data_IF_554275905857
#
_entry.id   IF_554275905857
#
_cell.length_a   1.000
_cell.length_b   1.000
_cell.length_c   1.000
_cell.angle_alpha   90.00
_cell.angle_beta   90.00
_cell.angle_gamma   90.00
#
_symmetry.space_group_name_H-M   'P 1'
#
loop_
_entity.id
_entity.type
_entity.pdbx_description
1 polymer ?
#
# COMPACT_ATOMS: atom_id res chain seq x y z
N UNK A 1 -5.44 52.55 -21.67
CA UNK A 1 -3.89 52.29 -21.39
C UNK A 1 -4.01 51.66 -19.10
N UNK A 2 -4.87 52.14 -18.74
CA UNK A 2 -5.04 51.93 -16.91
C UNK A 2 -5.93 50.52 -17.22
N UNK A 3 -6.90 50.02 -18.39
CA UNK A 3 -7.42 48.81 -18.11
C UNK A 3 -7.05 47.50 -19.06
N UNK A 4 -5.58 47.84 -19.44
CA UNK A 4 -5.02 46.68 -20.49
C UNK A 4 -4.03 45.93 -19.40
N UNK A 5 -3.68 46.75 -18.48
CA UNK A 5 -2.62 46.13 -17.09
C UNK A 5 -2.85 45.60 -16.27
N UNK A 6 -4.95 45.35 -16.22
CA UNK A 6 -5.24 44.99 -14.92
C UNK A 6 -5.68 43.24 -15.43
N UNK A 7 -5.91 43.32 -16.81
CA UNK A 7 -5.64 41.93 -17.58
C UNK A 7 -4.45 40.98 -17.18
N UNK A 8 -3.65 41.61 -17.76
CA UNK A 8 -2.38 41.03 -17.41
C UNK A 8 -2.10 40.51 -16.38
N UNK A 9 -2.23 41.28 -14.77
CA UNK A 9 -1.82 40.84 -13.95
C UNK A 9 -2.89 40.14 -13.02
N UNK A 10 -3.97 39.10 -14.15
CA UNK A 10 -4.54 38.80 -13.64
C UNK A 10 -4.24 37.11 -14.17
N UNK A 11 -3.89 37.24 -14.65
CA UNK A 11 -3.43 36.37 -15.68
C UNK A 11 -2.13 35.33 -15.40
N UNK A 12 -1.18 36.26 -14.74
CA UNK A 12 0.13 35.64 -14.16
C UNK A 12 0.15 34.92 -13.17
N UNK A 13 -1.21 35.33 -12.31
CA UNK A 13 -1.50 34.54 -11.32
C UNK A 13 -1.80 32.99 -10.83
N UNK A 14 -2.37 32.46 -11.94
CA UNK A 14 -2.81 31.42 -11.94
C UNK A 14 -1.80 30.42 -12.24
N UNK A 15 -0.72 30.86 -12.50
CA UNK A 15 0.16 29.95 -13.51
C UNK A 15 1.47 29.14 -12.36
N UNK A 16 1.78 29.99 -11.52
CA UNK A 16 2.42 30.01 -10.21
C UNK A 16 2.65 28.69 -9.03
N UNK A 17 1.18 27.96 -8.88
CA UNK A 17 1.17 26.87 -8.05
C UNK A 17 0.86 25.80 -8.48
N UNK A 18 1.71 25.23 -9.19
CA UNK A 18 1.71 23.45 -9.33
C UNK A 18 3.38 23.56 -9.36
N UNK A 19 4.15 23.57 -7.86
CA UNK A 19 5.12 22.81 -7.65
C UNK A 19 4.82 21.41 -7.73
N UNK A 20 5.61 20.66 -8.84
CA UNK A 20 5.58 19.09 -8.70
C UNK A 20 6.13 18.21 -7.44
N UNK A 21 4.71 18.21 -6.45
CA UNK A 21 5.28 17.51 -5.01
C UNK A 21 6.41 15.89 -5.51
N UNK A 22 8.00 16.64 -5.58
CA UNK A 22 8.29 15.60 -5.44
C UNK A 22 8.12 14.45 -4.40
N UNK A 23 8.04 12.87 -4.48
CA UNK A 23 8.00 12.23 -3.63
C UNK A 23 9.45 11.43 -3.20
N UNK A 24 9.49 10.89 -2.08
CA UNK A 24 10.90 10.88 -1.95
C UNK A 24 11.54 9.65 -2.29
N UNK A 25 12.54 9.69 -3.17
CA UNK A 25 12.83 8.55 -3.88
C UNK A 25 13.36 7.56 -3.09
N UNK A 26 13.84 6.30 -3.20
CA UNK A 26 14.46 5.28 -2.84
C UNK A 26 14.99 4.58 -3.29
N UNK A 27 15.63 3.32 -3.08
CA UNK A 27 16.22 2.30 -3.86
C UNK A 27 15.01 0.92 -4.01
N UNK A 28 14.15 1.34 -3.48
CA UNK A 28 13.09 0.41 -3.61
C UNK A 28 12.53 0.99 -4.70
N UNK A 29 11.95 2.68 -4.89
CA UNK A 29 11.19 2.96 -6.10
C UNK A 29 12.00 3.33 -7.36
N UNK A 30 13.37 2.91 -7.11
CA UNK A 30 14.03 2.97 -8.45
C UNK A 30 14.18 1.85 -9.27
N UNK A 31 14.12 0.66 -8.28
CA UNK A 31 13.93 -0.97 -8.50
C UNK A 31 12.96 -1.38 -9.61
N UNK A 32 11.66 -0.80 -8.49
CA UNK A 32 10.36 -0.76 -8.83
C UNK A 32 9.77 0.15 -9.94
N UNK A 33 9.87 0.89 -10.04
CA UNK A 33 9.19 1.63 -11.10
C UNK A 33 9.62 0.95 -12.50
N UNK A 34 10.26 0.07 -12.73
CA UNK A 34 10.57 -0.54 -13.86
C UNK A 34 9.65 -1.99 -14.03
N UNK A 35 9.97 -2.94 -12.82
CA UNK A 35 9.17 -4.01 -12.58
C UNK A 35 7.26 -3.86 -12.22
N UNK A 36 6.94 -3.23 -11.34
CA UNK A 36 5.94 -2.64 -10.78
C UNK A 36 5.74 -1.04 -10.83
N UNK A 37 5.44 -0.50 -12.41
CA UNK A 37 5.68 1.19 -12.08
C UNK A 37 3.99 1.86 -11.61
N UNK A 38 3.00 0.81 -12.48
CA UNK A 38 1.46 1.13 -11.58
C UNK A 38 1.88 1.51 -10.13
N UNK A 39 2.40 0.06 -9.03
CA UNK A 39 2.60 0.52 -7.81
C UNK A 39 2.81 1.27 -7.08
N UNK A 40 4.48 1.93 -7.95
CA UNK A 40 4.85 3.35 -7.67
C UNK A 40 4.06 4.19 -7.76
N UNK A 41 3.94 4.45 -9.23
CA UNK A 41 3.11 5.78 -9.31
C UNK A 41 1.44 5.55 -8.80
N UNK A 42 1.00 4.27 -7.32
CA UNK A 42 -0.17 4.45 -7.11
C UNK A 42 0.49 5.04 -5.79
N UNK A 43 1.53 4.74 -5.22
CA UNK A 43 1.79 5.38 -3.68
C UNK A 43 2.58 6.87 -3.88
N UNK A 44 3.37 7.14 -4.79
CA UNK A 44 3.46 8.09 -5.24
C UNK A 44 2.52 9.79 -5.27
N UNK A 45 1.09 9.60 -5.68
CA UNK A 45 0.05 9.88 -5.94
C UNK A 45 -0.64 9.88 -4.42
N UNK A 46 -0.25 9.39 -3.25
CA UNK A 46 -0.57 9.29 -1.95
C UNK A 46 -0.10 10.44 -1.36
N UNK A 47 -0.41 10.78 -0.26
CA UNK A 47 -0.13 11.65 0.70
C UNK A 47 1.09 11.23 1.75
N UNK A 48 1.32 9.95 2.08
CA UNK A 48 1.94 9.07 2.29
C UNK A 48 3.68 9.23 1.90
N UNK A 49 3.96 9.77 0.65
CA UNK A 49 4.43 9.43 -0.09
C UNK A 49 5.65 10.89 -0.34
N UNK A 50 5.12 11.73 0.89
CA UNK A 50 5.66 12.99 0.90
C UNK A 50 6.85 13.03 1.70
N UNK A 51 6.85 11.98 3.00
CA UNK A 51 7.45 11.50 4.10
C UNK A 51 7.81 10.28 4.45
N UNK A 52 7.24 9.03 3.59
CA UNK A 52 7.68 8.17 3.79
C UNK A 52 7.97 7.57 2.49
N UNK A 53 8.76 5.76 2.26
CA UNK A 53 8.88 5.18 1.20
C UNK A 53 8.45 3.97 1.29
N UNK A 54 9.13 2.91 0.56
CA UNK A 54 8.66 1.83 0.41
C UNK A 54 9.10 0.98 1.62
N UNK A 55 9.94 1.41 1.74
CA UNK A 55 10.71 0.51 3.31
C UNK A 55 10.00 0.58 4.71
N UNK A 56 9.27 1.94 5.01
CA UNK A 56 8.51 2.25 5.83
C UNK A 56 7.67 1.42 6.25
N UNK A 57 6.97 0.54 5.29
CA UNK A 57 5.68 -0.36 5.64
C UNK A 57 6.26 -1.77 5.40
N UNK A 58 6.98 -2.15 3.94
CA UNK A 58 7.33 -3.21 4.28
C UNK A 58 9.08 -3.75 4.30
N UNK A 59 9.64 -2.88 5.35
CA UNK A 59 11.18 -3.40 5.86
C UNK A 59 12.05 -3.38 4.52
N UNK A 60 13.10 -3.40 5.07
CA UNK A 60 14.40 -2.91 4.27
C UNK A 60 15.10 -4.94 3.56
N UNK A 61 14.61 -5.91 4.15
CA UNK A 61 15.11 -7.41 4.43
C UNK A 61 14.89 -8.01 2.86
N UNK A 62 14.13 -7.60 1.94
CA UNK A 62 14.19 -7.30 0.69
C UNK A 62 15.22 -6.41 0.09
N UNK A 63 16.04 -7.18 -0.71
CA UNK A 63 17.10 -6.24 -1.97
C UNK A 63 17.21 -6.42 -2.99
N UNK A 64 16.57 -7.79 -3.91
CA UNK A 64 16.84 -8.56 -4.76
C UNK A 64 15.80 -9.22 -5.37
N UNK A 65 15.68 -9.35 -7.19
CA UNK A 65 14.52 -10.56 -7.27
C UNK A 65 14.25 -11.86 -6.52
N UNK A 66 15.54 -12.38 -6.05
CA UNK A 66 15.79 -13.75 -5.64
C UNK A 66 14.83 -13.99 -4.02
N UNK A 67 15.08 -12.56 -3.18
CA UNK A 67 14.31 -12.42 -2.14
C UNK A 67 13.37 -11.69 -1.89
N UNK A 68 12.24 -11.74 -2.52
CA UNK A 68 11.25 -11.36 -2.53
C UNK A 68 10.08 -11.81 -1.41
N UNK A 69 10.34 -12.83 -0.71
CA UNK A 69 10.14 -13.59 0.31
C UNK A 69 10.62 -12.97 1.69
N UNK A 70 11.31 -12.27 1.71
CA UNK A 70 12.15 -11.23 2.91
C UNK A 70 11.02 -9.96 2.93
N UNK A 71 9.97 -9.48 2.15
CA UNK A 71 9.74 -8.46 1.96
C UNK A 71 8.26 -8.47 3.42
N UNK A 72 8.32 -7.46 4.41
CA UNK A 72 6.82 -7.32 4.88
C UNK A 72 5.76 -7.20 4.09
N UNK A 73 4.87 -8.00 4.86
CA UNK A 73 3.56 -7.20 3.97
C UNK A 73 2.78 -6.77 5.14
N UNK A 74 2.42 -5.85 4.77
CA UNK A 74 1.79 -4.94 5.78
C UNK A 74 0.51 -5.25 6.45
N UNK A 75 0.26 -5.07 7.94
CA UNK A 75 -0.98 -5.21 8.49
C UNK A 75 -1.47 -4.01 9.02
N UNK A 76 -3.03 -4.21 9.77
CA UNK A 76 -3.42 -3.16 10.37
C UNK A 76 -2.80 -2.82 11.36
N UNK A 77 -1.84 -3.66 12.10
CA UNK A 77 -0.21 -3.14 13.30
C UNK A 77 0.59 -1.89 12.54
N UNK A 78 0.64 -2.38 11.11
CA UNK A 78 1.58 -1.41 10.64
C UNK A 78 1.01 -0.36 10.12
N UNK A 79 -0.53 -0.39 10.23
CA UNK A 79 -0.73 1.28 10.14
C UNK A 79 -1.33 1.67 11.50
N UNK A 80 -1.65 1.21 12.80
CA UNK A 80 -1.50 1.14 13.64
C UNK A 80 -0.58 1.84 14.75
N UNK A 81 0.73 1.99 13.82
CA UNK A 81 1.82 2.67 14.33
C UNK A 81 1.63 4.28 14.21
N UNK A 82 0.88 4.66 13.34
CA UNK A 82 0.61 6.26 12.72
C UNK A 82 -0.21 6.63 12.87
N UNK A 83 -1.67 5.65 13.11
CA UNK A 83 -2.92 5.28 13.31
C UNK A 83 -3.80 5.17 13.93
N UNK A 84 -3.53 4.96 15.29
CA UNK A 84 -3.89 4.34 16.18
C UNK A 84 -5.33 4.10 16.34
N UNK A 85 -6.65 5.24 16.42
CA UNK A 85 -7.68 5.28 16.46
C UNK A 85 -8.28 4.91 15.36
N UNK A 86 -7.33 4.86 14.17
CA UNK A 86 -8.27 4.30 12.39
C UNK A 86 -8.17 3.18 13.05
N UNK A 87 -7.40 2.36 13.47
CA UNK A 87 -6.78 1.13 13.40
C UNK A 87 -7.63 -0.05 14.57
N UNK A 88 -7.95 0.82 15.63
CA UNK A 88 -9.10 0.76 16.65
C UNK A 88 -10.33 0.19 15.85
N UNK A 89 -10.63 1.16 15.63
CA UNK A 89 -12.24 1.72 15.34
C UNK A 89 -12.47 -0.03 13.90
N UNK A 90 -11.36 -0.04 12.74
CA UNK A 90 -11.24 -0.98 12.10
C UNK A 90 -11.36 -2.66 13.08
N UNK A 91 -10.59 -2.62 13.84
CA UNK A 91 -10.56 -3.65 14.29
C UNK A 91 -12.00 -4.14 15.42
N UNK A 92 -11.99 -3.19 15.73
CA UNK A 92 -13.46 -3.44 16.44
C UNK A 92 -14.60 -3.28 15.37
N UNK A 93 -14.68 -3.14 14.51
CA UNK A 93 -15.25 -4.05 13.19
C UNK A 93 -15.48 -5.30 12.66
N UNK A 94 -16.86 -5.85 11.85
CA UNK A 94 -16.72 -6.82 11.78
C UNK A 94 -15.90 -6.86 10.13
N UNK A 95 -15.22 -6.17 10.23
CA UNK A 95 -14.21 -5.94 8.34
C UNK A 95 -12.71 -6.84 9.06
N UNK A 96 -12.53 -5.82 9.99
CA UNK A 96 -11.20 -7.28 10.97
C UNK A 96 -11.41 -8.80 10.79
N UNK A 97 -12.89 -9.29 11.11
CA UNK A 97 -13.03 -10.45 10.79
C UNK A 97 -13.26 -11.24 9.13
N UNK A 98 -13.01 -10.35 8.24
CA UNK A 98 -13.04 -10.73 6.80
C UNK A 98 -12.34 -12.45 6.36
N UNK A 99 -11.23 -12.45 7.28
CA UNK A 99 -10.65 -13.94 6.60
C UNK A 99 -11.71 -15.07 7.27
N UNK A 100 -12.39 -15.06 8.75
CA UNK A 100 -13.20 -15.53 9.04
C UNK A 100 -14.27 -15.82 8.19
N UNK A 101 -14.99 -14.88 7.31
CA UNK A 101 -15.78 -14.95 6.48
C UNK A 101 -15.71 -15.36 5.11
N UNK A 102 -14.33 -15.62 4.83
CA UNK A 102 -14.15 -16.19 3.69
C UNK A 102 -13.85 -17.38 3.63
N UNK A 103 -13.13 -18.59 5.01
CA UNK A 103 -12.53 -19.52 5.24
C UNK A 103 -14.01 -20.16 5.36
N UNK A 104 -15.16 -20.06 5.55
CA UNK A 104 -16.27 -20.57 5.93
C UNK A 104 -17.19 -20.60 4.94
N UNK A 105 -16.73 -19.83 3.27
CA UNK A 105 -17.36 -20.40 2.21
C UNK A 105 -17.40 -21.83 1.78
N UNK A 106 -18.41 -21.94 1.05
CA UNK A 106 -18.31 -23.44 0.50
C UNK A 106 -17.34 -24.13 -0.76
N UNK A 107 -16.71 -22.73 -1.27
CA UNK A 107 -16.11 -23.03 -2.52
C UNK A 107 -14.40 -22.73 -2.04
N UNK A 108 -13.91 -22.12 -1.18
CA UNK A 108 -12.93 -21.46 -0.73
C UNK A 108 -11.50 -22.57 -0.75
N UNK A 109 -11.93 -23.83 0.04
CA UNK A 109 -11.08 -24.77 -0.16
C UNK A 109 -10.49 -25.34 -1.53
N UNK A 110 -10.99 -25.10 -2.65
CA UNK A 110 -10.41 -25.46 -3.72
C UNK A 110 -10.47 -24.08 -4.89
N UNK A 111 -9.81 -22.85 -4.15
CA UNK A 111 -9.46 -21.76 -4.61
C UNK A 111 -7.70 -22.23 -4.42
N UNK A 112 -7.11 -21.15 -5.62
CA UNK A 112 -5.68 -21.09 -5.41
C UNK A 112 -5.16 -20.27 -3.98
N UNK A 113 -4.16 -21.09 -3.09
CA UNK A 113 -3.99 -20.83 -1.67
C UNK A 113 -3.25 -18.72 -1.97
N UNK A 114 -2.98 -18.44 -2.96
CA UNK A 114 -2.64 -17.02 -3.19
C UNK A 114 -3.89 -16.00 -3.29
N UNK A 115 -4.81 -16.83 -3.82
CA UNK A 115 -6.14 -15.98 -3.48
C UNK A 115 -7.25 -15.73 -2.52
N UNK A 116 -6.58 -16.58 -1.28
CA UNK A 116 -7.26 -17.29 -0.40
C UNK A 116 -6.39 -16.47 0.84
N UNK A 117 -5.50 -17.72 1.16
CA UNK A 117 -3.98 -17.20 1.84
C UNK A 117 -3.71 -16.40 2.10
N UNK A 118 -3.27 -16.06 0.73
CA UNK A 118 -2.14 -15.02 -0.11
C UNK A 118 -2.97 -13.70 -0.31
N UNK A 119 -1.85 -12.72 -0.44
CA UNK A 119 -2.23 -11.27 -0.55
C UNK A 119 -2.73 -10.79 -1.94
N UNK A 120 -3.07 -11.76 -2.94
CA UNK A 120 -4.30 -11.64 -3.83
C UNK A 120 -5.74 -12.22 -3.82
N UNK A 121 -6.15 -11.53 -4.33
CA UNK A 121 -8.15 -12.11 -4.45
C UNK A 121 -8.66 -11.57 -2.79
N UNK A 122 -9.53 -12.30 -2.81
CA UNK A 122 -10.11 -12.15 -1.77
C UNK A 122 -9.32 -11.67 -0.24
N UNK A 123 -8.05 -13.07 -0.41
CA UNK A 123 -6.83 -12.96 0.50
C UNK A 123 -6.58 -11.35 0.91
N UNK A 124 -6.12 -10.55 -0.17
CA UNK A 124 -5.33 -9.20 -0.04
C UNK A 124 -6.24 -8.31 0.58
N UNK A 125 -7.40 -8.44 0.39
CA UNK A 125 -8.56 -7.26 1.66
C UNK A 125 -8.32 -8.17 3.22
N UNK A 126 -9.35 -9.35 3.08
CA UNK A 126 -9.37 -9.65 3.85
C UNK A 126 -8.47 -10.94 5.19
N UNK A 127 -7.41 -10.90 4.99
CA UNK A 127 -6.30 -11.25 6.07
C UNK A 127 -5.47 -10.20 6.80
N UNK A 128 -6.02 -8.50 6.39
CA UNK A 128 -5.53 -7.01 6.74
C UNK A 128 -5.92 -7.49 8.48
N UNK A 129 -6.74 -8.15 8.77
CA UNK A 129 -7.49 -8.26 10.36
C UNK A 129 -6.61 -9.05 11.12
N UNK A 130 -5.60 -9.92 10.48
CA UNK A 130 -4.82 -10.73 11.19
C UNK A 130 -3.60 -9.89 11.80
N UNK A 131 -3.61 -10.20 13.08
CA UNK A 131 -2.61 -9.30 14.05
C UNK A 131 -1.04 -10.12 14.28
N UNK A 132 -1.20 -11.16 14.45
CA UNK A 132 -0.24 -12.36 14.81
C UNK A 132 0.07 -12.53 13.53
N UNK A 133 1.52 -12.11 13.77
CA UNK A 133 2.49 -11.97 12.69
C UNK A 133 3.21 -13.76 12.20
N UNK A 134 3.18 -14.66 13.24
CA UNK A 134 3.32 -16.37 13.14
C UNK A 134 2.11 -16.52 12.49
N UNK A 135 0.71 -16.59 12.38
CA UNK A 135 0.34 -16.88 11.58
C UNK A 135 0.20 -16.70 9.89
N UNK A 136 0.76 -15.55 9.69
CA UNK A 136 1.35 -14.92 8.34
C UNK A 136 2.44 -15.69 7.32
N UNK A 137 3.07 -16.40 8.65
CA UNK A 137 4.23 -17.31 8.04
C UNK A 137 4.19 -18.49 7.44
N UNK A 138 2.61 -18.75 7.29
CA UNK A 138 2.78 -20.37 6.64
C UNK A 138 2.92 -20.49 5.11
N UNK A 139 3.03 -21.37 5.00
CA UNK A 139 3.40 -21.84 3.20
C UNK A 139 2.22 -20.97 2.28
N UNK A 140 1.10 -20.52 2.20
CA UNK A 140 0.11 -20.18 1.85
C UNK A 140 0.37 -18.84 1.59
N UNK A 141 0.70 -17.79 2.47
CA UNK A 141 0.65 -16.63 2.64
C UNK A 141 1.74 -16.35 1.99
N UNK A 142 2.98 -17.20 1.64
CA UNK A 142 3.85 -16.16 1.24
C UNK A 142 3.51 -15.28 0.21
N UNK A 143 5.11 -14.41 -0.47
CA UNK A 143 5.06 -13.49 -1.25
C UNK A 143 4.58 -14.34 -2.37
N UNK A 144 3.00 -14.84 -2.94
CA UNK A 144 3.78 -15.33 -4.25
C UNK A 144 3.67 -14.77 -5.34
N UNK A 145 4.94 -14.69 -6.23
CA UNK A 145 5.66 -13.92 -7.44
C UNK A 145 3.63 -13.70 -8.62
N UNK A 146 3.22 -14.80 -8.40
CA UNK A 146 2.39 -14.53 -9.77
C UNK A 146 0.86 -15.31 -9.97
#
# INVERSE_FOLDING_TARGET
>A
MRKVVLFVAITAVIVGSALPVLAVSSDCEDCHKTITPLMVKDFNRGVMSKTMTCADCHGEEHTSADDVEKAKLPTIATCQACHEEQAEQYLAGKHAKGLLAIDVLPFTHGQPDAYIAGQKGCGGCHTLGMLDESARESEGRQCHKY
#
